data_IF_593323755987
#
_entry.id   IF_593323755987
#
_cell.length_a   1.000
_cell.length_b   1.000
_cell.length_c   1.000
_cell.angle_alpha   90.00
_cell.angle_beta   90.00
_cell.angle_gamma   90.00
#
_symmetry.space_group_name_H-M   'P 1'
#
loop_
_entity.id
_entity.type
_entity.pdbx_description
1 polymer ?
#
# COMPACT_ATOMS: atom_id res chain seq x y z
N UNK A 1 -3.90 10.87 25.38
CA UNK A 1 -4.16 9.39 25.10
C UNK A 1 -3.13 8.16 25.49
N UNK A 2 -3.86 7.14 25.56
CA UNK A 2 -3.07 6.36 25.72
C UNK A 2 -1.75 5.95 25.45
N UNK A 3 -1.50 6.05 24.04
CA UNK A 3 -0.47 5.55 23.46
C UNK A 3 0.79 7.01 23.68
N UNK A 4 0.55 8.11 24.23
CA UNK A 4 1.62 8.89 24.48
C UNK A 4 1.87 8.51 25.82
N UNK A 5 1.11 8.55 26.53
CA UNK A 5 1.34 8.19 28.17
C UNK A 5 2.10 6.63 28.02
N UNK A 6 1.83 5.54 27.23
CA UNK A 6 3.14 4.64 27.27
C UNK A 6 3.85 5.43 26.52
N UNK A 7 4.46 5.83 25.62
CA UNK A 7 5.62 6.38 25.36
C UNK A 7 6.31 7.87 26.16
N UNK A 8 6.02 8.35 27.10
CA UNK A 8 6.44 9.08 27.72
C UNK A 8 7.28 8.07 29.15
N UNK A 9 6.78 6.62 29.07
CA UNK A 9 7.25 5.86 30.04
C UNK A 9 8.07 4.64 29.71
N UNK A 10 8.74 5.02 28.04
CA UNK A 10 9.93 4.23 27.90
C UNK A 10 11.44 4.77 27.93
N UNK A 11 11.97 4.01 28.21
CA UNK A 11 12.79 4.44 28.86
C UNK A 11 14.06 4.63 27.88
N UNK A 12 14.77 5.74 28.16
CA UNK A 12 16.08 6.43 27.57
C UNK A 12 15.38 6.10 26.08
N UNK A 13 13.84 6.54 26.08
CA UNK A 13 13.60 7.03 24.60
C UNK A 13 14.29 7.40 23.70
N UNK A 14 14.79 8.98 24.32
CA UNK A 14 15.81 10.13 23.35
C UNK A 14 17.51 9.86 23.09
N UNK A 15 17.80 8.15 23.87
CA UNK A 15 18.98 7.65 23.13
C UNK A 15 18.78 6.32 22.73
N UNK A 16 17.76 6.24 22.30
CA UNK A 16 17.56 4.82 20.69
C UNK A 16 18.07 5.51 19.83
N UNK A 17 18.54 4.98 18.83
CA UNK A 17 19.09 4.87 17.51
C UNK A 17 17.87 5.02 16.49
N UNK A 18 16.71 4.42 16.67
CA UNK A 18 15.47 4.26 15.85
C UNK A 18 14.44 4.29 16.99
N UNK A 19 13.35 5.42 16.77
CA UNK A 19 12.20 5.04 17.27
C UNK A 19 11.35 4.60 15.97
N UNK A 20 10.45 3.56 15.56
CA UNK A 20 9.52 3.87 14.58
C UNK A 20 8.41 3.17 15.22
N UNK A 21 7.48 3.75 14.20
CA UNK A 21 5.78 2.60 14.51
C UNK A 21 5.49 1.90 12.70
N UNK A 22 5.50 0.90 12.85
CA UNK A 22 4.90 -0.34 12.03
C UNK A 22 3.94 -0.34 11.94
N UNK A 23 3.30 -1.10 11.09
CA UNK A 23 1.88 -1.41 11.15
C UNK A 23 1.15 -1.87 9.66
N UNK A 24 -0.13 -2.73 9.77
CA UNK A 24 -0.73 -2.81 8.52
C UNK A 24 -2.24 -3.35 8.93
N UNK A 25 -2.58 -2.63 7.71
CA UNK A 25 -4.17 -2.84 7.51
C UNK A 25 -4.17 -3.47 6.52
N UNK A 26 -3.97 -4.07 5.87
CA UNK A 26 -3.61 -4.63 4.09
C UNK A 26 -4.23 -6.10 4.78
N UNK A 27 -5.63 -6.31 3.82
CA UNK A 27 -6.29 -7.74 3.57
C UNK A 27 -5.46 -8.51 4.13
N UNK A 28 -5.56 -9.68 5.10
CA UNK A 28 -4.73 -10.69 5.11
C UNK A 28 -4.98 -11.71 3.90
N UNK A 29 -6.39 -12.00 3.54
CA UNK A 29 -6.55 -13.08 2.55
C UNK A 29 -7.11 -11.75 1.02
N UNK A 30 -7.62 -11.78 0.11
CA UNK A 30 -8.39 -11.62 -0.94
C UNK A 30 -9.57 -11.74 -1.05
N UNK A 31 -10.08 -12.84 0.01
CA UNK A 31 -11.44 -13.49 0.11
C UNK A 31 -12.73 -12.64 0.30
N UNK A 32 -12.06 -11.58 1.53
CA UNK A 32 -13.34 -10.43 1.32
C UNK A 32 -13.44 -8.97 0.04
N UNK A 33 -12.57 -8.93 -0.76
CA UNK A 33 -12.47 -7.77 -1.72
C UNK A 33 -13.15 -8.66 -2.49
N UNK A 34 -14.45 -7.71 -3.29
CA UNK A 34 -15.44 -7.74 -4.22
C UNK A 34 -14.19 -7.69 -5.34
N UNK A 35 -14.71 -8.24 -6.45
CA UNK A 35 -14.81 -8.91 -7.82
C UNK A 35 -15.16 -6.88 -8.20
N UNK A 36 -14.16 -5.95 -9.19
CA UNK A 36 -14.23 -4.91 -9.52
C UNK A 36 -13.32 -4.20 -8.55
N UNK A 37 -13.79 -2.80 -8.39
CA UNK A 37 -12.65 -2.03 -7.32
C UNK A 37 -13.39 -1.67 -6.45
N UNK A 38 -12.33 -1.85 -5.17
CA UNK A 38 -12.74 -1.95 -3.90
C UNK A 38 -11.40 -0.31 -3.18
N UNK A 39 -11.62 0.49 -2.49
CA UNK A 39 -10.87 1.25 -1.66
C UNK A 39 -10.69 0.58 -0.16
N UNK A 40 -9.36 -0.01 -0.01
CA UNK A 40 -9.50 -0.56 1.32
C UNK A 40 -8.33 0.75 2.36
N UNK A 41 -9.12 1.25 3.59
CA UNK A 41 -8.00 2.19 4.28
C UNK A 41 -6.49 1.93 4.65
N UNK A 42 -5.80 2.81 4.97
CA UNK A 42 -4.08 2.76 5.22
C UNK A 42 -4.54 3.26 6.71
N UNK A 43 -4.95 2.11 7.39
CA UNK A 43 -4.74 2.72 9.25
C UNK A 43 -3.95 3.18 9.79
N UNK A 44 -2.91 1.96 9.46
CA UNK A 44 -1.80 2.75 10.17
C UNK A 44 -1.01 4.12 9.84
N UNK A 45 -1.19 4.30 8.37
CA UNK A 45 -1.16 5.62 8.03
C UNK A 45 -1.48 6.86 8.56
N UNK A 46 -3.02 6.95 8.46
CA UNK A 46 -3.80 8.08 9.36
C UNK A 46 -3.52 7.64 10.53
N UNK A 47 -3.25 6.72 11.42
CA UNK A 47 -2.78 6.47 12.92
C UNK A 47 -1.85 7.47 13.14
N UNK A 48 -0.60 7.01 12.32
CA UNK A 48 0.98 8.06 12.31
C UNK A 48 0.83 9.46 11.78
N UNK A 49 -0.09 9.76 11.19
CA UNK A 49 -0.26 11.52 11.08
C UNK A 49 -1.23 12.02 12.20
N UNK A 50 -2.13 10.97 13.26
CA UNK A 50 -2.68 11.48 14.25
C UNK A 50 -1.51 11.47 15.13
N UNK A 51 -0.57 10.38 15.56
CA UNK A 51 0.21 10.25 16.50
C UNK A 51 1.44 11.60 16.53
N UNK A 52 1.81 11.13 15.33
CA UNK A 52 2.65 12.76 14.91
C UNK A 52 2.45 14.05 15.40
N UNK A 53 1.39 14.24 15.08
CA UNK A 53 0.57 15.78 15.63
C UNK A 53 0.11 15.49 17.23
N UNK A 54 0.09 15.07 17.50
CA UNK A 54 -0.18 14.53 19.29
C UNK A 54 1.40 14.61 19.94
N UNK A 55 1.98 13.78 19.51
CA UNK A 55 3.90 13.54 20.27
C UNK A 55 4.39 15.42 19.65
N UNK A 56 4.16 15.68 19.14
CA UNK A 56 4.39 17.71 18.91
C UNK A 56 3.93 18.10 19.64
N UNK A 57 2.43 18.33 19.78
CA UNK A 57 1.87 19.16 20.51
C UNK A 57 2.46 18.29 22.35
N UNK A 58 2.63 17.37 22.33
CA UNK A 58 3.07 17.15 23.63
C UNK A 58 4.94 16.77 23.47
N UNK A 59 5.94 17.35 23.01
CA UNK A 59 7.06 16.98 22.87
C UNK A 59 7.94 16.26 23.24
N UNK A 60 6.81 15.32 22.81
CA UNK A 60 7.78 13.90 22.42
C UNK A 60 8.09 13.58 21.17
N UNK A 61 9.42 12.78 21.37
CA UNK A 61 10.12 12.13 20.22
C UNK A 61 9.00 11.83 19.09
N UNK A 62 9.17 11.67 17.92
CA UNK A 62 8.15 11.97 16.84
C UNK A 62 8.79 10.06 16.48
N UNK A 63 8.46 9.69 16.37
CA UNK A 63 8.70 8.13 15.52
C UNK A 63 8.87 8.49 13.87
N UNK A 64 9.25 7.31 13.49
CA UNK A 64 9.41 7.52 11.83
C UNK A 64 8.20 6.40 11.51
N UNK A 65 8.19 6.17 10.24
CA UNK A 65 6.96 5.79 9.89
C UNK A 65 7.38 3.92 8.85
N UNK A 66 6.72 2.70 9.28
CA UNK A 66 7.02 1.84 8.74
C UNK A 66 5.48 1.12 8.23
N UNK A 67 5.67 0.15 7.39
CA UNK A 67 4.52 -0.48 6.79
C UNK A 67 4.58 -1.76 6.59
N UNK A 68 3.71 -3.10 6.03
CA UNK A 68 4.18 -3.97 5.28
C UNK A 68 3.91 -3.74 3.81
N UNK A 69 4.15 -2.83 3.10
CA UNK A 69 3.83 -3.02 1.88
C UNK A 69 2.01 -2.63 1.39
N UNK A 70 2.35 -3.41 0.31
CA UNK A 70 0.88 -4.19 -0.58
C UNK A 70 1.08 -5.74 -0.04
N UNK A 71 1.02 -6.14 1.63
CA UNK A 71 0.65 -7.47 1.61
C UNK A 71 0.61 -7.71 3.45
N UNK A 72 -0.24 -8.32 3.88
CA UNK A 72 -0.46 -8.63 5.28
C UNK A 72 0.83 -9.70 5.74
N UNK A 73 1.73 -9.31 6.72
CA UNK A 73 2.91 -9.95 7.41
C UNK A 73 2.35 -11.69 7.50
N UNK A 74 1.02 -11.74 7.98
CA UNK A 74 1.10 -13.29 7.84
C UNK A 74 1.31 -14.50 6.80
N UNK A 75 2.00 -15.01 6.58
CA UNK A 75 2.61 -15.92 6.09
C UNK A 75 1.15 -17.15 6.12
N UNK A 76 0.59 -17.14 4.44
CA UNK A 76 -0.08 -18.36 4.67
C UNK A 76 0.14 -19.12 3.87
N UNK A 77 0.42 -20.63 4.38
CA UNK A 77 1.33 -21.87 3.59
C UNK A 77 -0.07 -22.33 3.02
N UNK A 78 -0.03 -21.85 1.67
CA UNK A 78 -0.99 -22.52 0.91
C UNK A 78 -0.65 -23.73 0.05
N UNK A 79 -1.15 -24.52 -0.38
CA UNK A 79 -0.95 -25.61 -1.56
C UNK A 79 -1.80 -25.00 -2.68
N UNK A 80 -0.51 -23.96 -3.57
CA UNK A 80 -0.88 -23.99 -4.66
C UNK A 80 -1.50 -24.70 -5.69
N UNK A 81 -1.60 -26.08 -5.54
CA UNK A 81 -1.55 -26.68 -6.73
C UNK A 81 -3.29 -26.82 -6.23
N UNK A 82 -3.92 -26.30 -5.40
CA UNK A 82 -5.26 -26.29 -4.60
C UNK A 82 -6.44 -25.23 -4.67
N UNK A 83 -5.59 -23.80 -4.60
CA UNK A 83 -5.76 -22.64 -4.55
C UNK A 83 -5.83 -22.23 -6.08
N UNK A 84 -6.77 -21.31 -6.44
CA UNK A 84 -6.91 -20.38 -7.18
C UNK A 84 -7.04 -18.91 -7.35
N UNK A 85 -5.47 -18.34 -7.29
CA UNK A 85 -5.39 -17.27 -6.84
C UNK A 85 -6.48 -15.80 -7.89
N UNK A 86 -7.24 -14.83 -7.72
CA UNK A 86 -7.52 -14.12 -8.21
C UNK A 86 -6.57 -13.03 -8.86
N UNK A 87 -6.58 -12.67 -10.33
CA UNK A 87 -5.88 -11.78 -10.57
C UNK A 87 -6.02 -10.14 -10.00
N UNK A 88 -5.00 -9.77 -9.16
CA UNK A 88 -5.48 -8.37 -8.61
C UNK A 88 -4.25 -7.69 -8.79
N UNK A 89 -4.80 -6.25 -9.04
CA UNK A 89 -3.73 -4.91 -9.28
C UNK A 89 -4.00 -4.25 -7.17
N UNK A 90 -3.25 -4.02 -7.26
CA UNK A 90 -3.01 -3.54 -5.83
C UNK A 90 -2.27 -2.17 -6.01
N UNK A 91 -3.01 -0.96 -5.53
CA UNK A 91 -2.48 0.52 -6.34
C UNK A 91 -2.96 1.21 -4.77
N UNK A 92 -1.83 2.02 -4.45
CA UNK A 92 -1.71 2.67 -3.52
C UNK A 92 -2.19 4.09 -3.78
N UNK A 93 -2.76 4.62 -2.34
CA UNK A 93 -3.82 6.08 -2.55
C UNK A 93 -3.25 6.53 -1.31
N UNK A 94 -3.62 7.83 -1.37
CA UNK A 94 -3.50 9.01 -0.04
C UNK A 94 -3.75 7.96 1.13
N UNK A 95 -4.54 7.61 1.39
CA UNK A 95 -5.23 7.44 2.64
C UNK A 95 -5.60 5.55 2.03
N UNK A 96 -4.95 4.87 1.71
CA UNK A 96 -5.42 3.64 1.48
C UNK A 96 -4.91 3.26 0.25
N UNK A 97 -5.61 1.78 -0.01
CA UNK A 97 -5.16 0.92 -1.42
C UNK A 97 -6.40 0.46 -2.26
N UNK A 98 -6.66 1.24 -3.03
CA UNK A 98 -7.12 0.94 -4.57
C UNK A 98 -7.41 -0.03 -4.90
N UNK A 99 -8.18 -1.39 -4.49
CA UNK A 99 -7.51 -3.16 -4.94
C UNK A 99 -8.35 -2.91 -6.41
N UNK A 100 -7.90 -3.54 -7.07
CA UNK A 100 -9.02 -4.22 -8.73
C UNK A 100 -8.47 -5.37 -8.70
N UNK A 101 -9.57 -5.72 -8.54
CA UNK A 101 -9.96 -7.45 -8.43
C UNK A 101 -10.60 -8.01 -9.63
N UNK A 102 -10.08 -9.16 -10.40
CA UNK A 102 -11.01 -9.93 -11.49
C UNK A 102 -10.90 -11.32 -10.90
N UNK A 103 -11.26 -12.17 -11.63
CA UNK A 103 -11.47 -13.36 -11.27
C UNK A 103 -10.36 -14.46 -11.04
N UNK A 104 -10.50 -15.32 -10.93
CA UNK A 104 -8.84 -16.52 -10.67
C UNK A 104 -8.43 -16.75 -11.94
N UNK A 105 -7.23 -16.56 -12.33
CA UNK A 105 -6.09 -16.98 -13.08
C UNK A 105 -5.96 -18.17 -14.04
N UNK A 106 -6.39 -18.86 -12.83
CA UNK A 106 -6.40 -20.41 -13.61
C UNK A 106 -7.57 -20.77 -14.70
N UNK A 107 -8.63 -20.32 -14.04
CA UNK A 107 -9.94 -20.59 -15.00
C UNK A 107 -9.72 -19.52 -16.10
N UNK A 108 -9.64 -18.41 -16.04
CA UNK A 108 -9.62 -17.24 -16.70
C UNK A 108 -8.55 -16.64 -17.19
N UNK A 109 -7.60 -16.98 -16.82
CA UNK A 109 -6.32 -16.32 -17.38
C UNK A 109 -5.79 -14.98 -17.32
N UNK A 110 -5.01 -14.63 -17.17
CA UNK A 110 -3.75 -13.37 -17.37
C UNK A 110 -4.68 -12.25 -18.48
N UNK A 111 -5.12 -12.33 -19.17
CA UNK A 111 -6.08 -11.31 -20.38
C UNK A 111 -6.84 -10.26 -19.41
N UNK A 112 -7.41 -10.64 -18.39
CA UNK A 112 -7.86 -10.49 -17.41
C UNK A 112 -7.86 -8.75 -17.14
N UNK A 113 -5.76 -8.65 -16.63
CA UNK A 113 -5.61 -7.78 -16.48
C UNK A 113 -5.38 -6.11 -17.52
N UNK A 114 -5.22 -6.72 -18.81
CA UNK A 114 -5.72 -5.45 -19.44
C UNK A 114 -7.06 -4.42 -18.91
N UNK A 115 -8.40 -5.12 -18.85
CA UNK A 115 -9.05 -4.79 -18.12
C UNK A 115 -9.29 -4.40 -16.84
N UNK A 116 -8.51 -4.71 -15.89
CA UNK A 116 -8.31 -4.55 -14.75
C UNK A 116 -7.60 -3.03 -14.47
N UNK A 117 -6.12 -3.49 -15.49
CA UNK A 117 -5.57 -2.07 -15.45
C UNK A 117 -6.21 -0.82 -16.21
N UNK A 118 -7.45 -0.80 -17.14
CA UNK A 118 -8.14 0.25 -17.56
C UNK A 118 -8.91 0.94 -16.33
N UNK A 119 -9.32 0.04 -15.44
CA UNK A 119 -10.01 0.33 -13.98
C UNK A 119 -9.84 1.42 -12.97
N UNK A 120 -7.63 0.59 -13.30
CA UNK A 120 -6.35 2.12 -12.23
C UNK A 120 -6.82 2.93 -13.26
N UNK A 121 -6.44 3.00 -14.84
CA UNK A 121 -5.99 4.42 -15.72
C UNK A 121 -7.39 5.38 -15.89
N UNK A 122 -8.32 4.81 -15.34
CA UNK A 122 -9.62 5.58 -15.56
C UNK A 122 -10.44 6.27 -14.25
N UNK A 123 -9.53 5.50 -12.97
CA UNK A 123 -10.12 5.96 -11.36
C UNK A 123 -9.30 7.29 -11.63
N UNK A 124 -10.31 8.18 -10.43
CA UNK A 124 -9.14 9.72 -10.07
C UNK A 124 -8.14 9.28 -9.31
N UNK A 125 -7.52 8.14 -9.28
CA UNK A 125 -6.37 7.72 -8.39
C UNK A 125 -5.27 7.35 -9.13
N UNK A 126 -4.77 7.40 -9.98
CA UNK A 126 -3.83 6.93 -11.50
C UNK A 126 -2.78 8.46 -11.11
N UNK A 127 -1.45 8.07 -10.74
CA UNK A 127 -0.52 9.21 -10.73
C UNK A 127 0.10 9.51 -12.15
N UNK A 128 -0.54 8.91 -13.30
CA UNK A 128 0.41 8.67 -14.68
C UNK A 128 1.51 7.37 -14.64
N UNK A 129 1.77 7.61 -16.39
CA UNK A 129 3.02 6.44 -16.09
C UNK A 129 4.08 6.93 -16.05
N UNK A 130 4.53 8.41 -15.83
CA UNK A 130 5.57 8.46 -15.48
C UNK A 130 5.78 8.64 -14.49
N UNK A 131 5.21 8.20 -13.26
CA UNK A 131 5.10 8.49 -11.62
C UNK A 131 6.10 6.97 -11.41
N UNK A 132 6.00 5.96 -11.66
CA UNK A 132 6.63 4.66 -11.73
C UNK A 132 6.59 3.70 -12.43
N UNK A 133 7.83 3.27 -12.10
CA UNK A 133 8.10 1.67 -13.25
C UNK A 133 6.86 1.15 -13.16
N UNK A 134 5.89 0.78 -12.28
CA UNK A 134 4.39 0.12 -11.69
C UNK A 134 3.09 0.56 -12.27
N UNK A 135 3.43 2.31 -12.24
CA UNK A 135 2.22 2.72 -13.31
C UNK A 135 2.36 2.81 -14.91
N UNK A 136 4.21 3.02 -15.34
CA UNK A 136 4.03 2.43 -16.82
C UNK A 136 3.83 1.41 -17.39
N UNK A 137 4.20 -0.03 -16.63
CA UNK A 137 3.32 -1.05 -16.28
C UNK A 137 1.82 -1.14 -16.96
N UNK A 138 1.11 -1.26 -15.97
CA UNK A 138 -0.29 -0.70 -15.78
C UNK A 138 -0.74 -0.09 -17.36
N UNK A 139 0.26 0.85 -17.76
CA UNK A 139 -0.22 1.59 -18.84
C UNK A 139 -0.28 0.63 -20.00
N UNK A 140 0.90 0.41 -19.99
CA UNK A 140 2.01 -0.76 -21.22
C UNK A 140 0.84 -2.27 -21.42
N UNK A 141 0.18 -2.51 -20.20
CA UNK A 141 -0.64 -3.56 -20.22
C UNK A 141 -2.23 -3.54 -20.59
N UNK A 142 -2.60 -2.08 -20.08
CA UNK A 142 -3.86 -2.04 -20.63
C UNK A 142 -4.01 -1.34 -22.17
N UNK A 143 -3.41 -0.68 -22.92
CA UNK A 143 -2.91 -0.49 -24.21
C UNK A 143 -2.55 -1.63 -25.27
N UNK A 144 -2.27 -2.73 -24.88
CA UNK A 144 -1.61 -4.00 -25.53
C UNK A 144 -0.50 -3.66 -25.73
N UNK A 145 0.52 -2.64 -25.36
CA UNK A 145 2.24 -2.82 -25.83
C UNK A 145 3.10 -3.11 -24.85
N UNK A 146 2.54 -3.81 -23.81
CA UNK A 146 3.01 -4.22 -22.99
C UNK A 146 2.37 -5.68 -22.62
N UNK A 147 2.94 -7.18 -22.00
CA UNK A 147 2.78 -8.29 -21.73
C UNK A 147 1.54 -8.14 -20.30
N UNK A 148 0.71 -8.70 -20.06
CA UNK A 148 -0.40 -9.30 -18.93
C UNK A 148 0.44 -9.81 -17.57
N UNK A 149 1.81 -9.96 -17.97
CA UNK A 149 2.79 -10.64 -16.92
C UNK A 149 1.92 -11.90 -16.04
N UNK A 150 2.45 -12.14 -14.99
CA UNK A 150 2.00 -13.28 -14.15
C UNK A 150 1.94 -12.37 -12.83
N UNK A 151 1.24 -13.60 -11.69
CA UNK A 151 1.07 -13.04 -10.62
C UNK A 151 2.31 -12.52 -9.73
N UNK A 152 3.50 -12.76 -9.81
CA UNK A 152 4.73 -12.62 -9.27
C UNK A 152 4.82 -10.86 -9.61
N UNK A 153 4.70 -10.91 -11.20
CA UNK A 153 5.05 -9.43 -11.46
C UNK A 153 3.87 -8.45 -11.08
N UNK A 154 2.59 -8.88 -10.92
CA UNK A 154 1.71 -7.66 -10.54
C UNK A 154 2.34 -7.38 -9.00
N UNK A 155 2.89 -8.28 -8.17
CA UNK A 155 3.39 -8.21 -6.91
C UNK A 155 4.48 -7.12 -6.95
N UNK A 156 5.65 -6.80 -7.95
CA UNK A 156 6.53 -6.15 -8.46
C UNK A 156 5.83 -4.85 -8.98
N UNK A 157 4.94 -4.70 -9.74
CA UNK A 157 4.30 -3.37 -10.33
C UNK A 157 3.86 -2.82 -9.14
N UNK A 158 3.26 -3.65 -7.94
CA UNK A 158 1.74 -2.78 -6.96
C UNK A 158 3.08 -2.19 -6.19
N UNK A 159 4.02 -3.15 -5.44
CA UNK A 159 5.36 -2.76 -4.75
C UNK A 159 6.08 -1.79 -5.28
N UNK A 160 6.26 -1.35 -6.59
CA UNK A 160 7.23 -0.36 -6.95
C UNK A 160 6.46 1.08 -6.65
N UNK A 161 5.17 0.95 -7.34
CA UNK A 161 4.59 1.75 -7.07
C UNK A 161 4.15 2.24 -5.55
N UNK A 162 3.74 1.84 -4.38
CA UNK A 162 3.68 1.56 -3.50
C UNK A 162 4.83 2.29 -2.77
N UNK A 163 6.11 1.94 -3.47
CA UNK A 163 7.63 2.69 -2.20
C UNK A 163 7.37 4.11 -2.90
N UNK A 164 7.10 4.12 -4.10
CA UNK A 164 7.19 5.53 -4.53
C UNK A 164 6.14 6.55 -3.84
N UNK A 165 4.66 5.88 -4.05
CA UNK A 165 3.81 6.62 -2.92
C UNK A 165 3.98 6.92 -1.70
N UNK A 166 4.80 6.00 -0.54
CA UNK A 166 5.14 6.57 0.52
C UNK A 166 6.27 7.45 0.76
N UNK A 167 7.26 7.62 -0.20
CA UNK A 167 8.24 8.37 -0.60
C UNK A 167 7.27 9.57 -0.01
N UNK A 168 6.30 9.97 -1.32
CA UNK A 168 5.80 11.48 -1.34
C UNK A 168 4.77 11.13 -0.43
N UNK A 169 4.26 10.54 0.07
CA UNK A 169 3.29 10.80 0.90
C UNK A 169 3.96 11.16 2.35
N UNK A 170 4.96 10.99 2.58
CA UNK A 170 6.15 10.94 3.57
C UNK A 170 6.90 12.55 3.17
N UNK A 171 7.27 12.73 2.37
CA UNK A 171 7.92 13.97 1.92
C UNK A 171 6.68 15.69 2.07
N UNK A 172 5.48 15.06 1.51
CA UNK A 172 4.60 15.71 1.24
C UNK A 172 4.22 15.70 3.30
N UNK A 173 4.18 14.80 4.04
CA UNK A 173 3.33 15.05 5.02
C UNK A 173 4.59 16.38 6.01
N UNK A 174 5.81 15.74 5.32
CA UNK A 174 6.88 16.53 6.69
C UNK A 174 6.83 17.99 6.30
N UNK A 175 7.14 18.71 4.80
CA UNK A 175 7.04 19.56 3.82
C UNK A 175 6.19 20.21 4.63
N UNK A 176 4.49 19.70 4.87
CA UNK A 176 3.55 20.58 4.92
C UNK A 176 3.84 20.91 6.37
N UNK A 177 4.47 19.87 7.20
CA UNK A 177 4.23 20.41 8.92
C UNK A 177 5.75 20.91 9.19
N UNK A 178 6.23 21.63 8.16
CA UNK A 178 7.04 22.77 8.47
C UNK A 178 6.51 24.23 8.80
N UNK A 179 6.05 23.98 10.61
CA UNK A 179 6.86 24.83 11.05
C UNK A 179 7.67 23.81 11.91
N UNK A 180 9.02 23.82 11.23
CA UNK A 180 10.27 23.75 11.68
C UNK A 180 10.49 24.26 13.09
#
# INVERSE_FOLDING_TARGET
MAIQAIVKRLPSLEKWRSFTLIGTSFPETMGGIKIGAEAVPRYEWRLYKLLVAGFKREGLRLPTFGDYAISHPRVLVLDMRVVKPSATIRYTIDDGWYIVKGKNVRDHGFEQYRSLSEKVLVSPHYCDSGYSWGDEYIMKCNNGSGKTGNLMVWRQVGTNHHVEKVIQDLASFYASSDVL
#
